data_IF_912604259321
#
_entry.id   IF_912604259321
#
_cell.length_a   1.000
_cell.length_b   1.000
_cell.length_c   1.000
_cell.angle_alpha   90.00
_cell.angle_beta   90.00
_cell.angle_gamma   90.00
#
_symmetry.space_group_name_H-M   'P 1'
#
loop_
_entity.id
_entity.type
_entity.pdbx_description
1 polymer ?
#
# COMPACT_ATOMS: atom_id res chain seq x y z
N UNK A 1 5.69 -32.88 17.76
CA UNK A 1 6.27 -31.89 17.09
C UNK A 1 7.53 -31.71 16.87
N UNK A 2 8.31 -32.06 15.86
CA UNK A 2 9.79 -32.44 15.45
C UNK A 2 9.78 -30.30 15.54
N UNK A 3 11.40 -30.23 16.45
CA UNK A 3 11.80 -28.92 16.72
C UNK A 3 12.15 -27.85 15.09
N UNK A 4 11.60 -28.62 14.14
CA UNK A 4 12.30 -28.01 12.54
C UNK A 4 10.95 -27.55 12.41
N UNK A 5 9.40 -27.77 12.96
CA UNK A 5 8.20 -27.61 12.83
C UNK A 5 7.26 -26.36 13.72
N UNK A 6 8.78 -25.95 14.25
CA UNK A 6 8.40 -24.41 15.15
C UNK A 6 8.65 -23.42 14.19
N UNK A 7 6.90 -22.56 14.31
CA UNK A 7 6.91 -21.42 13.63
C UNK A 7 7.68 -20.27 14.26
N UNK A 8 8.95 -19.34 13.85
CA UNK A 8 9.23 -18.49 14.67
C UNK A 8 8.33 -17.28 14.58
N UNK A 9 9.09 -16.29 15.37
CA UNK A 9 8.41 -14.79 15.03
C UNK A 9 8.25 -14.65 13.66
N UNK A 10 6.95 -13.48 13.20
CA UNK A 10 6.72 -13.44 12.05
C UNK A 10 7.97 -12.38 12.06
N UNK A 11 7.72 -12.12 10.11
CA UNK A 11 8.66 -11.18 9.63
C UNK A 11 8.69 -9.69 10.53
N UNK A 12 9.66 -9.38 11.46
CA UNK A 12 9.98 -8.05 11.78
C UNK A 12 10.24 -6.68 11.37
N UNK A 13 10.18 -6.65 10.18
CA UNK A 13 10.74 -5.46 9.25
C UNK A 13 9.46 -4.70 8.63
N UNK A 14 9.83 -4.20 7.34
CA UNK A 14 8.63 -3.57 6.27
C UNK A 14 8.87 -4.33 5.29
N UNK A 15 7.72 -4.80 4.82
CA UNK A 15 7.33 -6.17 3.53
C UNK A 15 7.80 -4.82 2.14
N UNK A 16 8.08 -5.36 1.27
CA UNK A 16 8.51 -5.32 0.03
C UNK A 16 7.72 -4.50 -1.25
N UNK A 17 6.57 -5.67 -1.04
CA UNK A 17 5.03 -5.83 -2.00
C UNK A 17 4.21 -5.92 -0.59
N UNK A 18 2.79 -5.31 -1.24
CA UNK A 18 1.91 -5.38 -1.12
C UNK A 18 1.00 -7.45 -0.85
N UNK A 19 0.79 -7.20 0.48
CA UNK A 19 -0.30 -8.33 0.86
C UNK A 19 -1.42 -8.83 -0.94
N UNK A 20 -1.76 -9.61 -1.10
CA UNK A 20 -2.64 -9.91 -2.12
C UNK A 20 -3.84 -9.47 -1.65
N UNK A 21 -4.74 -9.16 -0.88
CA UNK A 21 -6.16 -8.36 -0.61
C UNK A 21 -5.48 -6.50 -0.80
N UNK A 22 -4.29 -6.14 -0.07
CA UNK A 22 -3.67 -4.49 -0.14
C UNK A 22 -3.61 -4.58 -1.82
N UNK A 23 -3.43 -5.43 -2.62
CA UNK A 23 -2.88 -5.11 -4.06
C UNK A 23 -3.86 -4.80 -4.95
N UNK A 24 -5.12 -6.07 -4.42
CA UNK A 24 -6.74 -5.77 -5.15
C UNK A 24 -7.15 -5.20 -4.63
N UNK A 25 -7.44 -4.07 -3.34
CA UNK A 25 -8.19 -2.86 -3.32
C UNK A 25 -7.14 -1.94 -3.99
N UNK A 26 -5.90 -1.90 -3.77
CA UNK A 26 -5.48 -0.89 -4.36
C UNK A 26 -5.58 -0.70 -6.36
N UNK A 27 -6.12 -1.99 -6.88
CA UNK A 27 -5.53 -1.89 -8.12
C UNK A 27 -7.17 -1.63 -8.55
N UNK A 28 -8.36 -1.56 -7.07
CA UNK A 28 -9.79 -1.35 -7.53
C UNK A 28 -9.86 0.06 -7.41
N UNK A 29 -9.33 0.71 -6.77
CA UNK A 29 -9.43 2.03 -6.23
C UNK A 29 -8.20 2.70 -7.46
N UNK A 30 -8.03 2.23 -8.30
CA UNK A 30 -6.97 2.75 -9.81
C UNK A 30 -8.08 2.20 -11.13
N UNK A 31 -8.96 1.48 -10.84
CA UNK A 31 -9.90 1.43 -11.87
C UNK A 31 -9.66 0.19 -12.82
N UNK A 32 -7.98 -0.98 -12.23
CA UNK A 32 -7.33 -1.64 -12.64
C UNK A 32 -7.48 -3.57 -12.37
N UNK A 33 -8.77 -3.27 -11.67
CA UNK A 33 -9.27 -5.05 -11.23
C UNK A 33 -10.79 -4.77 -11.05
N UNK A 34 -11.33 -5.80 -11.81
CA UNK A 34 -12.55 -6.36 -12.03
C UNK A 34 -12.94 -7.47 -10.39
N UNK A 35 -13.58 -7.66 -9.77
CA UNK A 35 -13.77 -8.88 -8.70
C UNK A 35 -14.06 -9.90 -9.80
N UNK A 36 -15.08 -9.84 -10.87
CA UNK A 36 -15.68 -10.58 -11.12
C UNK A 36 -14.86 -11.22 -12.68
N UNK A 37 -14.15 -10.65 -13.34
CA UNK A 37 -13.59 -10.59 -14.35
C UNK A 37 -12.18 -11.16 -14.19
N UNK A 38 -11.41 -10.54 -13.30
CA UNK A 38 -10.16 -10.62 -13.07
C UNK A 38 -9.50 -11.72 -11.73
N UNK A 39 -8.50 -12.89 -11.99
CA UNK A 39 -8.00 -13.29 -10.98
C UNK A 39 -7.35 -13.02 -9.88
N UNK A 40 -7.91 -13.31 -8.65
CA UNK A 40 -6.98 -12.57 -7.62
C UNK A 40 -5.39 -13.41 -7.72
N UNK A 41 -5.02 -14.34 -8.50
CA UNK A 41 -3.74 -14.46 -8.89
C UNK A 41 -3.10 -14.29 -9.74
N UNK A 42 -1.79 -14.42 -9.82
CA UNK A 42 -0.85 -13.38 -10.45
C UNK A 42 -0.58 -11.84 -10.64
N UNK A 43 -1.29 -11.04 -9.80
CA UNK A 43 -1.35 -9.73 -9.76
C UNK A 43 0.06 -9.18 -9.74
N UNK A 44 0.07 -8.03 -10.54
CA UNK A 44 1.55 -7.31 -10.69
C UNK A 44 2.23 -6.84 -9.01
N UNK A 45 3.72 -6.52 -9.10
CA UNK A 45 4.15 -6.37 -7.97
C UNK A 45 3.65 -5.09 -7.23
N UNK A 46 2.82 -4.97 -6.43
CA UNK A 46 2.71 -3.40 -6.39
C UNK A 46 4.10 -3.34 -4.99
N UNK A 47 4.80 -1.72 -5.29
CA UNK A 47 5.56 -1.44 -4.09
C UNK A 47 5.05 -0.96 -2.28
N UNK A 48 5.75 -1.33 -1.78
CA UNK A 48 5.00 -0.24 -0.31
C UNK A 48 5.51 0.74 -0.19
N UNK A 49 4.80 2.50 -0.90
CA UNK A 49 5.00 3.32 -0.11
C UNK A 49 5.74 3.29 0.48
N UNK A 50 7.59 3.57 0.99
CA UNK A 50 7.82 4.40 2.45
C UNK A 50 7.59 6.30 2.61
N UNK A 51 6.76 6.36 2.67
CA UNK A 51 6.68 8.49 2.63
C UNK A 51 7.18 8.37 3.87
N UNK A 52 8.64 9.44 3.41
CA UNK A 52 9.44 9.93 4.33
C UNK A 52 8.91 11.08 5.34
N UNK A 53 8.71 11.16 6.27
CA UNK A 53 7.87 12.74 6.60
C UNK A 53 9.47 13.37 6.54
N UNK A 54 8.92 14.79 5.65
CA UNK A 54 9.53 16.10 5.54
C UNK A 54 9.29 16.73 6.80
N UNK A 55 10.37 16.67 7.48
CA UNK A 55 10.83 17.61 8.80
C UNK A 55 10.14 19.03 8.10
N UNK A 56 9.05 19.70 9.13
CA UNK A 56 8.12 20.77 8.92
C UNK A 56 8.66 21.97 9.48
N UNK A 57 10.04 22.61 8.61
CA UNK A 57 10.78 23.86 8.84
C UNK A 57 9.74 24.39 8.19
N UNK A 58 8.91 25.58 8.76
CA UNK A 58 8.53 26.98 8.63
C UNK A 58 7.13 26.78 7.82
N UNK A 59 6.31 27.32 8.65
CA UNK A 59 5.07 28.56 8.28
C UNK A 59 4.05 28.78 7.31
N UNK A 60 2.59 28.44 7.61
CA UNK A 60 1.51 28.74 6.69
C UNK A 60 1.73 29.77 5.19
N UNK A 61 1.48 28.80 4.04
CA UNK A 61 1.35 29.45 3.17
C UNK A 61 0.65 28.30 2.41
N UNK A 62 0.17 27.40 2.17
CA UNK A 62 -0.89 26.93 0.87
C UNK A 62 -2.48 26.60 1.53
N UNK A 63 -3.33 27.46 2.11
CA UNK A 63 -4.85 27.50 2.59
C UNK A 63 -5.74 27.95 1.06
N UNK A 64 -4.94 28.35 0.08
CA UNK A 64 -5.23 29.23 -1.21
C UNK A 64 -4.77 28.48 -2.42
N UNK A 65 -5.35 27.68 -2.62
CA UNK A 65 -5.59 27.44 -4.27
C UNK A 65 -6.70 26.18 -3.85
N UNK A 66 -7.67 26.34 -4.88
CA UNK A 66 -8.81 24.93 -5.52
C UNK A 66 -9.79 25.27 -4.68
N UNK A 67 -10.43 26.41 -3.75
CA UNK A 67 -11.86 25.87 -3.67
C UNK A 67 -12.36 27.80 -4.78
N UNK A 68 -11.79 26.89 -6.08
CA UNK A 68 -11.55 28.30 -7.40
C UNK A 68 -11.69 27.18 -8.81
N UNK A 69 -12.76 26.47 -8.66
CA UNK A 69 -13.46 26.00 -10.15
C UNK A 69 -15.08 25.90 -9.49
N UNK A 70 -15.54 27.23 -9.90
CA UNK A 70 -17.14 27.85 -9.97
C UNK A 70 -17.28 27.40 -11.44
#
# INVERSE_FOLDING_TARGET
MHKSLKTGSGIGGTRNVLTRYERILQMESQGRFNEEEDSPLGLPKTRVLKVKKRAKKKKEKDKDKEEGES
#
